data_IF_136809407366
#
_entry.id   IF_136809407366
#
_cell.length_a   1.000
_cell.length_b   1.000
_cell.length_c   1.000
_cell.angle_alpha   90.00
_cell.angle_beta   90.00
_cell.angle_gamma   90.00
#
_symmetry.space_group_name_H-M   'P 1'
#
loop_
_entity.id
_entity.type
_entity.pdbx_description
1 polymer ?
#
# COMPACT_ATOMS: atom_id res chain seq x y z
N UNK A 1 48.80 72.39 15.51
CA UNK A 1 50.23 71.76 15.43
C UNK A 1 50.12 70.39 15.11
N UNK A 2 50.55 70.28 13.73
CA UNK A 2 51.52 68.67 13.51
C UNK A 2 50.54 67.18 14.26
N UNK A 3 50.41 66.08 13.30
CA UNK A 3 51.52 65.80 12.42
C UNK A 3 50.43 64.82 11.64
N UNK A 4 50.52 64.61 10.59
CA UNK A 4 50.42 63.23 9.75
C UNK A 4 51.64 62.02 10.16
N UNK A 5 51.05 60.66 10.11
CA UNK A 5 51.99 60.26 8.99
C UNK A 5 50.20 59.02 8.20
N UNK A 6 51.05 58.97 7.19
CA UNK A 6 50.36 57.85 6.17
C UNK A 6 50.61 56.36 7.21
N UNK A 7 50.02 55.29 6.86
CA UNK A 7 50.19 54.42 6.88
C UNK A 7 49.54 53.67 5.83
N UNK A 8 50.42 52.89 5.17
CA UNK A 8 49.93 52.26 3.62
C UNK A 8 49.58 50.75 4.43
N UNK A 9 48.55 50.23 3.78
CA UNK A 9 48.17 48.96 4.07
C UNK A 9 47.76 48.24 3.11
N UNK A 10 48.54 47.46 2.49
CA UNK A 10 48.70 46.12 1.60
C UNK A 10 47.48 45.60 1.46
N UNK A 11 46.78 45.58 0.59
CA UNK A 11 45.65 44.31 0.07
C UNK A 11 46.32 43.42 0.01
N UNK A 12 46.54 42.33 0.67
CA UNK A 12 46.69 40.73 0.72
C UNK A 12 45.00 40.30 -0.26
N UNK A 13 44.91 39.67 -1.20
CA UNK A 13 43.70 39.35 -1.49
C UNK A 13 43.69 37.73 -1.12
N UNK A 14 42.63 36.96 -0.28
CA UNK A 14 42.58 35.84 0.20
C UNK A 14 41.96 35.30 -1.54
N UNK A 15 42.38 34.59 -1.98
CA UNK A 15 41.71 34.04 -3.03
C UNK A 15 40.86 32.45 -2.19
N UNK A 16 39.56 32.34 -1.63
CA UNK A 16 39.13 31.23 -1.06
C UNK A 16 38.81 30.26 -2.15
N UNK A 17 39.83 29.45 -2.13
CA UNK A 17 39.46 28.50 -3.10
C UNK A 17 37.85 26.99 -2.12
N UNK A 18 37.02 27.50 -2.72
CA UNK A 18 35.85 26.57 -2.54
C UNK A 18 36.13 25.05 -3.33
N UNK A 19 36.68 24.66 -2.38
CA UNK A 19 36.44 22.94 -2.76
C UNK A 19 34.65 22.41 -3.11
N UNK A 20 34.31 22.42 -3.71
CA UNK A 20 32.88 21.78 -4.07
C UNK A 20 33.05 20.59 -3.46
N UNK A 21 32.60 19.74 -2.05
CA UNK A 21 32.81 18.54 -1.96
C UNK A 21 31.52 17.77 -2.62
N UNK A 22 31.47 17.36 -3.60
CA UNK A 22 30.36 16.55 -4.25
C UNK A 22 30.15 15.08 -3.37
N UNK A 23 29.41 15.13 -2.21
CA UNK A 23 29.06 13.87 -1.71
C UNK A 23 28.36 13.47 -2.66
N UNK A 24 28.69 12.14 -3.21
CA UNK A 24 28.25 11.37 -3.67
C UNK A 24 27.52 10.35 -2.53
N UNK A 25 26.26 10.83 -2.54
CA UNK A 25 25.53 9.83 -1.55
C UNK A 25 25.29 8.18 -2.60
N UNK A 26 26.14 7.46 -2.15
CA UNK A 26 25.88 5.59 -2.95
C UNK A 26 24.87 5.66 -1.70
N UNK A 27 22.91 5.76 -2.74
CA UNK A 27 22.40 4.92 -1.65
C UNK A 27 22.79 3.41 -1.80
N UNK A 28 23.43 2.98 -1.14
CA UNK A 28 23.11 1.80 -0.38
C UNK A 28 21.67 1.42 -0.64
N UNK A 29 21.12 0.75 -1.56
CA UNK A 29 20.11 -0.11 -1.32
C UNK A 29 20.45 -1.16 -0.27
N UNK A 30 19.39 -1.00 0.81
CA UNK A 30 19.55 -1.94 2.19
C UNK A 30 18.55 -3.44 1.60
N UNK A 31 19.09 -4.27 1.58
CA UNK A 31 18.52 -5.62 1.16
C UNK A 31 17.14 -5.93 1.48
N UNK A 32 16.16 -5.69 0.90
CA UNK A 32 14.47 -6.02 0.88
C UNK A 32 14.75 -7.17 1.23
N UNK A 33 14.44 -7.38 2.62
CA UNK A 33 14.03 -8.94 3.07
C UNK A 33 12.69 -9.47 2.75
N UNK A 34 12.73 -10.96 2.38
CA UNK A 34 11.63 -11.28 1.32
C UNK A 34 10.25 -10.87 2.38
N UNK A 35 9.27 -10.43 2.30
CA UNK A 35 7.93 -10.36 2.81
C UNK A 35 8.02 -11.95 3.56
N UNK A 36 7.19 -11.67 4.91
CA UNK A 36 7.33 -13.07 5.58
C UNK A 36 6.12 -13.82 5.50
N UNK A 37 5.00 -13.26 4.51
CA UNK A 37 3.53 -13.64 4.06
C UNK A 37 3.50 -13.24 2.95
N UNK A 38 2.99 -14.34 2.09
CA UNK A 38 2.85 -13.74 0.42
C UNK A 38 1.66 -14.25 0.15
N UNK A 39 0.38 -13.25 -0.13
CA UNK A 39 -0.40 -14.13 -1.67
C UNK A 39 -0.44 -13.50 -2.77
N UNK A 40 -0.97 -14.52 -3.90
CA UNK A 40 -1.40 -13.94 -4.79
C UNK A 40 -3.27 -13.84 -4.92
N UNK A 41 -3.59 -12.83 -5.22
CA UNK A 41 -5.52 -12.48 -5.34
C UNK A 41 -6.00 -13.04 -6.90
N UNK A 42 -6.59 -14.47 -7.13
CA UNK A 42 -6.53 -14.58 -8.11
C UNK A 42 -8.04 -14.44 -8.65
N UNK A 43 -8.97 -13.91 -7.74
CA UNK A 43 -10.03 -12.93 -8.21
C UNK A 43 -10.72 -12.75 -6.98
N UNK A 44 -11.78 -11.24 -7.36
CA UNK A 44 -12.28 -10.67 -6.08
C UNK A 44 -13.65 -10.47 -7.38
N UNK A 45 -15.37 -9.96 -6.45
CA UNK A 45 -16.64 -10.39 -7.26
C UNK A 45 -17.04 -9.48 -5.74
N UNK A 46 -17.68 -8.21 -5.99
CA UNK A 46 -18.49 -7.46 -4.66
C UNK A 46 -19.76 -7.53 -5.35
N UNK A 47 -20.80 -8.08 -5.11
CA UNK A 47 -22.03 -8.47 -4.92
C UNK A 47 -23.23 -6.96 -4.26
N UNK A 48 -24.18 -6.28 -4.62
CA UNK A 48 -24.82 -5.69 -3.66
C UNK A 48 -26.09 -6.19 -3.62
N UNK A 49 -26.95 -7.04 -2.61
CA UNK A 49 -28.20 -7.41 -2.61
C UNK A 49 -28.97 -7.16 -1.23
N UNK A 50 -30.48 -7.44 -1.06
CA UNK A 50 -31.06 -7.25 -0.42
C UNK A 50 -30.74 -6.96 1.20
N UNK A 51 -29.88 -8.20 1.30
CA UNK A 51 -29.03 -8.44 2.58
C UNK A 51 -27.78 -7.60 2.90
N UNK A 52 -27.24 -6.82 2.11
CA UNK A 52 -25.87 -5.58 2.09
C UNK A 52 -25.10 -6.24 0.98
N UNK A 53 -23.84 -5.72 1.24
CA UNK A 53 -22.81 -5.92 0.38
C UNK A 53 -22.01 -7.30 0.45
N UNK A 54 -22.16 -8.10 -0.19
CA UNK A 54 -20.99 -9.48 -0.24
C UNK A 54 -20.14 -9.26 -1.44
N UNK A 55 -18.56 -9.28 -0.39
CA UNK A 55 -17.47 -9.33 -1.15
C UNK A 55 -16.81 -10.73 -1.65
N UNK A 56 -16.87 -11.08 -2.29
CA UNK A 56 -15.81 -12.70 -2.35
C UNK A 56 -14.85 -12.89 -3.03
N UNK A 57 -13.53 -13.46 -2.86
CA UNK A 57 -12.52 -13.81 -3.58
C UNK A 57 -12.04 -15.04 -3.48
N UNK A 58 -11.18 -15.26 -3.97
CA UNK A 58 -9.89 -16.36 -4.21
C UNK A 58 -8.74 -15.98 -3.79
N UNK A 59 -7.60 -16.55 -3.11
CA UNK A 59 -6.47 -16.16 -2.67
C UNK A 59 -5.27 -17.61 -2.95
N UNK A 60 -4.06 -17.26 -3.34
CA UNK A 60 -3.44 -18.11 -3.30
C UNK A 60 -1.76 -18.35 -2.29
N UNK A 61 -1.80 -18.66 -1.35
CA UNK A 61 -0.61 -18.89 -0.72
C UNK A 61 0.28 -18.84 -1.55
N UNK A 62 1.86 -17.80 -1.86
CA UNK A 62 2.21 -17.96 -2.21
C UNK A 62 3.57 -17.62 -1.70
N UNK A 63 3.48 -17.78 -0.73
CA UNK A 63 4.70 -17.53 0.41
C UNK A 63 5.47 -18.65 1.04
N UNK A 64 6.09 -18.76 2.04
CA UNK A 64 6.62 -20.24 2.51
C UNK A 64 6.25 -20.56 3.57
N UNK A 65 5.08 -19.57 4.44
CA UNK A 65 5.00 -19.85 5.90
C UNK A 65 3.32 -19.97 5.75
N UNK A 66 2.97 -21.08 6.45
CA UNK A 66 0.96 -21.48 6.23
C UNK A 66 0.63 -19.91 6.73
N UNK A 67 -0.78 -19.43 6.32
CA UNK A 67 -1.37 -18.43 6.93
C UNK A 67 -2.79 -19.21 7.74
N UNK A 68 -2.50 -18.88 9.20
CA UNK A 68 -3.32 -19.93 9.60
C UNK A 68 -4.34 -18.42 10.39
N UNK A 69 -4.25 -16.82 10.91
CA UNK A 69 -5.16 -16.39 10.91
C UNK A 69 -5.39 -14.97 10.11
N UNK A 70 -5.79 -15.45 8.73
CA UNK A 70 -5.44 -14.10 8.02
C UNK A 70 -6.83 -13.79 8.38
N UNK A 71 -7.08 -12.03 8.39
CA UNK A 71 -7.91 -11.22 8.03
C UNK A 71 -8.12 -10.52 6.55
N UNK A 72 -8.98 -10.36 6.58
CA UNK A 72 -9.54 -10.17 4.86
C UNK A 72 -10.12 -8.25 5.50
N UNK A 73 -9.42 -7.58 4.89
CA UNK A 73 -9.92 -5.86 5.34
C UNK A 73 -10.72 -5.11 3.66
N UNK A 74 -12.02 -5.29 3.33
CA UNK A 74 -12.37 -4.24 2.32
C UNK A 74 -12.67 -3.08 2.71
N UNK A 75 -11.92 -2.56 2.18
CA UNK A 75 -11.99 -1.00 2.67
C UNK A 75 -12.20 -0.32 0.64
N UNK A 76 -13.61 -0.13 0.93
CA UNK A 76 -14.87 0.82 -0.15
C UNK A 76 -14.32 2.22 -0.06
N UNK A 77 -13.71 2.80 -1.50
CA UNK A 77 -13.42 3.80 -1.92
C UNK A 77 -14.45 5.21 -2.45
N UNK A 78 -14.59 5.84 -2.57
CA UNK A 78 -15.85 7.09 -3.28
C UNK A 78 -14.54 7.38 -4.66
N UNK A 79 -15.25 8.28 -5.54
CA UNK A 79 -15.08 8.63 -6.78
C UNK A 79 -13.38 9.19 -6.75
N UNK A 80 -13.21 9.87 -5.48
CA UNK A 80 -12.52 10.42 -5.21
C UNK A 80 -10.83 9.55 -4.55
N UNK A 81 -11.32 8.38 -4.49
CA UNK A 81 -10.59 7.93 -4.13
C UNK A 81 -9.90 7.18 -1.85
N UNK A 82 -10.96 8.35 -1.97
CA UNK A 82 -11.15 8.26 0.16
C UNK A 82 -11.55 6.98 -0.03
N UNK A 83 -11.49 6.45 1.35
CA UNK A 83 -12.29 5.97 2.14
C UNK A 83 -13.49 6.00 2.66
N UNK A 84 -14.51 5.21 2.34
CA UNK A 84 -15.78 5.66 3.14
C UNK A 84 -16.31 4.37 4.18
N UNK A 85 -15.66 3.13 4.13
CA UNK A 85 -15.75 2.02 4.88
C UNK A 85 -14.86 0.87 4.89
N UNK A 86 -14.96 0.65 5.45
CA UNK A 86 -13.59 -0.45 6.19
C UNK A 86 -14.61 -1.80 6.58
N UNK A 87 -14.87 -2.68 6.20
CA UNK A 87 -14.93 -4.50 6.35
C UNK A 87 -14.31 -5.61 6.86
N UNK A 88 -14.86 -6.83 7.28
CA UNK A 88 -13.78 -7.53 7.81
C UNK A 88 -14.51 -8.44 7.46
N UNK A 89 -13.48 -9.84 6.92
CA UNK A 89 -13.88 -11.15 6.82
C UNK A 89 -12.70 -11.94 6.92
N UNK A 90 -12.42 -12.89 6.64
CA UNK A 90 -11.86 -14.42 6.93
C UNK A 90 -11.99 -14.81 5.56
N UNK A 91 -10.88 -15.95 5.77
CA UNK A 91 -10.74 -16.52 5.01
C UNK A 91 -11.26 -18.06 5.03
N UNK A 92 -11.92 -19.11 4.02
CA UNK A 92 -12.91 -19.79 4.64
C UNK A 92 -12.29 -21.24 4.96
N UNK A 93 -10.87 -21.24 4.94
CA UNK A 93 -10.05 -22.32 5.21
C UNK A 93 -8.55 -21.52 6.00
N UNK A 94 -8.47 -22.67 7.26
CA UNK A 94 -7.69 -22.60 8.53
C UNK A 94 -6.84 -23.77 8.79
N UNK A 95 -5.36 -24.07 8.62
CA UNK A 95 -4.60 -22.84 7.96
C UNK A 95 -3.96 -22.81 6.15
N UNK A 96 -4.23 -21.83 5.45
CA UNK A 96 -3.77 -21.94 4.05
C UNK A 96 -1.90 -22.16 3.82
N UNK A 97 -2.09 -23.43 3.43
CA UNK A 97 -0.48 -23.76 3.28
C UNK A 97 -0.55 -22.95 2.27
N UNK A 98 1.54 -23.00 1.98
CA UNK A 98 2.07 -22.67 0.84
C UNK A 98 1.41 -23.91 -0.22
N UNK A 99 1.27 -22.82 -1.23
CA UNK A 99 0.97 -23.45 -3.33
C UNK A 99 -0.60 -23.59 -2.89
N UNK A 100 -1.26 -23.40 -2.17
CA UNK A 100 -2.89 -24.03 -1.86
C UNK A 100 -3.66 -22.39 -2.32
N UNK A 101 -4.68 -22.57 -2.33
CA UNK A 101 -5.88 -21.38 -2.33
C UNK A 101 -7.29 -21.36 -1.64
N UNK A 102 -7.74 -20.68 -1.13
CA UNK A 102 -9.04 -20.67 -0.67
C UNK A 102 -9.23 -19.52 -0.87
N UNK A 103 -11.03 -19.64 -1.07
CA UNK A 103 -11.73 -18.51 -0.84
C UNK A 103 -11.68 -17.42 -0.01
N UNK A 104 -12.25 -16.32 0.31
CA UNK A 104 -12.55 -15.25 1.26
C UNK A 104 -13.73 -14.73 1.07
N UNK A 105 -14.78 -14.58 2.27
CA UNK A 105 -15.63 -13.73 2.16
C UNK A 105 -15.78 -12.72 3.16
N UNK A 106 -16.23 -11.46 3.05
CA UNK A 106 -16.65 -10.24 3.77
C UNK A 106 -18.11 -10.17 3.02
N UNK A 107 -19.19 -9.80 4.70
CA UNK A 107 -20.41 -9.27 4.58
C UNK A 107 -20.60 -7.79 5.41
N UNK A 108 -20.91 -7.14 4.73
CA UNK A 108 -21.54 -5.54 5.52
C UNK A 108 -22.98 -5.28 4.64
N UNK A 109 -24.01 -5.35 5.82
CA UNK A 109 -25.12 -5.30 6.11
C UNK A 109 -25.33 -3.62 5.46
N UNK A 110 -24.79 -3.11 5.76
CA UNK A 110 -24.81 -1.45 5.83
C UNK A 110 -23.84 -0.70 4.82
N UNK A 111 -23.39 -1.19 3.60
CA UNK A 111 -21.95 -0.80 3.05
C UNK A 111 -22.95 0.57 2.48
N UNK A 112 -22.34 1.91 2.42
CA UNK A 112 -22.31 3.08 1.67
C UNK A 112 -22.43 2.87 0.32
N UNK A 113 -22.82 3.56 -0.47
CA UNK A 113 -22.22 4.03 -2.04
C UNK A 113 -20.74 3.75 -2.22
N UNK A 114 -20.12 3.32 -3.29
CA UNK A 114 -18.84 3.45 -3.76
C UNK A 114 -18.54 2.89 -4.91
N UNK A 115 -17.36 3.89 -5.22
CA UNK A 115 -16.51 3.63 -6.65
C UNK A 115 -15.66 2.76 -6.95
N UNK A 116 -14.87 2.28 -5.57
CA UNK A 116 -13.71 1.07 -6.19
C UNK A 116 -13.76 0.25 -4.68
N UNK A 117 -13.22 -0.56 -4.58
CA UNK A 117 -12.55 -1.64 -3.44
C UNK A 117 -11.12 -1.53 -3.32
N UNK A 118 -10.48 -1.80 -2.38
CA UNK A 118 -9.48 -2.19 -2.05
C UNK A 118 -9.28 -3.45 -0.74
N UNK A 119 -8.78 -4.55 -1.06
CA UNK A 119 -8.32 -5.72 -0.41
C UNK A 119 -7.40 -5.52 0.34
N UNK A 120 -6.91 -5.51 1.72
CA UNK A 120 -5.77 -5.43 2.38
C UNK A 120 -6.05 -6.46 3.41
N UNK A 121 -5.07 -7.61 3.65
CA UNK A 121 -4.65 -9.13 4.05
C UNK A 121 -3.78 -8.80 5.19
N UNK A 122 -4.05 -8.98 6.26
CA UNK A 122 -3.08 -9.56 8.25
C UNK A 122 -3.52 -10.75 8.16
N UNK A 123 -2.18 -11.34 8.81
CA UNK A 123 -1.61 -12.61 9.05
C UNK A 123 -0.95 -11.89 10.57
N UNK A 124 -1.93 -12.65 11.37
CA UNK A 124 -1.77 -12.22 12.88
C UNK A 124 -1.81 -10.88 13.66
N UNK A 125 -1.88 -10.33 12.76
CA UNK A 125 -1.46 -8.51 12.56
C UNK A 125 -0.40 -8.11 11.95
N UNK A 126 0.18 -8.65 10.75
CA UNK A 126 1.46 -8.73 10.16
C UNK A 126 0.67 -8.55 9.06
N UNK A 127 1.37 -7.40 7.69
CA UNK A 127 0.80 -7.34 6.54
C UNK A 127 1.46 -8.65 5.72
N UNK A 128 0.14 -8.84 4.84
CA UNK A 128 0.42 -9.84 4.11
C UNK A 128 0.63 -9.31 2.76
N UNK A 129 1.60 -9.26 1.95
CA UNK A 129 2.03 -8.80 0.59
C UNK A 129 1.38 -9.42 -0.27
N UNK A 130 0.18 -9.08 -0.83
CA UNK A 130 -0.72 -9.11 -2.51
C UNK A 130 -0.06 -8.98 -3.52
N UNK A 131 0.11 -9.68 -4.30
CA UNK A 131 1.27 -9.79 -5.57
C UNK A 131 -0.43 -10.24 -6.68
N UNK A 132 -0.41 -9.79 -7.62
CA UNK A 132 -1.67 -10.40 -8.97
C UNK A 132 -1.68 -8.03 -9.23
N UNK A 133 -3.12 -8.40 -9.84
CA UNK A 133 -3.29 -7.53 -10.85
C UNK A 133 -4.04 -6.65 -9.87
N UNK A 134 -3.22 -5.02 -9.44
CA UNK A 134 -4.04 -4.02 -9.15
C UNK A 134 -5.78 -3.59 -9.61
N UNK A 135 -6.51 -4.42 -9.02
CA UNK A 135 -7.63 -4.40 -9.90
C UNK A 135 -8.62 -3.19 -9.69
N UNK A 136 -8.85 -2.62 -10.53
CA UNK A 136 -9.29 -1.22 -11.34
C UNK A 136 -10.40 -1.64 -11.16
N UNK A 137 -11.24 -0.50 -10.25
CA UNK A 137 -12.88 -1.03 -9.67
C UNK A 137 -13.60 -1.52 -10.85
N UNK A 138 -14.08 -2.09 -10.45
CA UNK A 138 -15.44 -2.17 -11.82
C UNK A 138 -16.59 -1.91 -11.52
N UNK A 139 -16.55 -1.33 -12.91
CA UNK A 139 -17.70 -0.25 -13.09
C UNK A 139 -18.72 -0.58 -12.94
N UNK A 140 -19.34 -0.59 -11.56
CA UNK A 140 -21.10 -1.46 -11.93
C UNK A 140 -21.69 -0.36 -12.39
N UNK A 141 -22.21 -0.82 -13.90
CA UNK A 141 -23.30 0.12 -14.95
C UNK A 141 -23.81 0.88 -14.44
N UNK A 142 -24.95 1.07 -14.28
CA UNK A 142 -26.03 1.84 -13.95
C UNK A 142 -27.18 0.85 -14.72
N UNK A 143 -27.70 -0.04 -14.11
CA UNK A 143 -28.70 -0.93 -14.79
C UNK A 143 -29.79 -0.44 -15.83
N UNK A 144 -29.82 -0.74 -16.70
CA UNK A 144 -30.58 -0.29 -17.93
C UNK A 144 -32.44 -0.56 -17.47
N UNK A 145 -32.23 0.82 -16.98
CA UNK A 145 -34.43 0.69 -16.83
C UNK A 145 -34.85 0.70 -17.79
N UNK A 146 -36.01 -0.49 -18.09
CA UNK A 146 -36.91 -0.55 -19.41
C UNK A 146 -38.05 0.12 -18.67
#
# INVERSE_FOLDING_TARGET
>A
MKCSPLCLVAAASLTTFAAAQTFTRTAHAQPVSPPLYQIRLDWQKAEQGPGGLVIRGCVTNTGKTPLTYTQVTPTLLDRTGNEVFRGAGYLTVSPLLPGRSAEFRACEPAAPRFAGMRMVFHEAGHPVQVEGPRLSASRHAPGQAL
#
